data_IF_799728355152
#
_entry.id   IF_799728355152
#
_cell.length_a   1.000
_cell.length_b   1.000
_cell.length_c   1.000
_cell.angle_alpha   90.00
_cell.angle_beta   90.00
_cell.angle_gamma   90.00
#
_symmetry.space_group_name_H-M   'P 1'
#
loop_
_entity.id
_entity.type
_entity.pdbx_description
1 polymer ?
#
# COMPACT_ATOMS: atom_id res chain seq x y z
N UNK A 1 19.35 -26.86 -0.16
CA UNK A 1 18.66 -27.57 -1.45
C UNK A 1 17.69 -27.74 -0.80
N UNK A 2 17.14 -28.72 0.16
CA UNK A 2 16.09 -29.74 0.34
C UNK A 2 14.60 -28.38 0.99
N UNK A 3 14.76 -27.36 1.80
CA UNK A 3 14.15 -26.30 2.23
C UNK A 3 13.16 -26.10 0.90
N UNK A 4 14.06 -25.65 -0.47
CA UNK A 4 13.33 -25.33 -1.50
C UNK A 4 11.95 -25.83 -1.94
N UNK A 5 12.23 -27.39 -1.71
CA UNK A 5 11.27 -27.96 -2.37
C UNK A 5 10.40 -29.06 -1.37
N UNK A 6 10.39 -28.27 0.03
CA UNK A 6 9.63 -29.31 0.88
C UNK A 6 8.33 -28.45 1.39
N UNK A 7 7.47 -27.44 0.63
CA UNK A 7 6.44 -27.13 0.87
C UNK A 7 5.63 -27.74 -0.37
N UNK A 8 6.53 -28.43 -1.56
CA UNK A 8 5.94 -29.44 -2.51
C UNK A 8 5.50 -30.68 -1.99
N UNK A 9 6.75 -31.28 -1.08
CA UNK A 9 6.68 -32.43 -0.26
C UNK A 9 5.36 -32.33 0.89
N UNK A 10 5.55 -31.39 1.56
CA UNK A 10 4.30 -30.94 2.41
C UNK A 10 2.92 -31.15 2.18
N UNK A 11 2.50 -30.58 0.89
CA UNK A 11 1.52 -30.81 0.18
C UNK A 11 1.20 -32.33 -0.34
N UNK A 12 2.27 -32.65 -0.43
CA UNK A 12 2.01 -34.52 -1.13
C UNK A 12 2.13 -35.37 0.19
N UNK A 13 2.99 -34.96 1.10
CA UNK A 13 3.37 -36.02 2.45
C UNK A 13 3.37 -34.90 3.42
N UNK A 14 2.11 -34.42 3.82
CA UNK A 14 2.34 -33.96 4.96
C UNK A 14 3.01 -34.23 6.36
N UNK A 15 2.75 -35.08 6.99
CA UNK A 15 3.19 -36.05 8.12
C UNK A 15 4.50 -35.91 8.08
N UNK A 16 5.32 -36.77 6.78
CA UNK A 16 6.35 -36.51 6.75
C UNK A 16 7.18 -35.19 6.09
N UNK A 17 6.45 -34.31 5.61
CA UNK A 17 6.83 -32.97 5.51
C UNK A 17 7.54 -32.38 6.28
N UNK A 18 6.35 -32.38 7.34
CA UNK A 18 6.51 -32.13 8.63
C UNK A 18 7.47 -32.34 9.12
N UNK A 19 7.60 -33.75 9.66
CA UNK A 19 8.74 -33.80 10.63
C UNK A 19 10.17 -33.64 9.82
N UNK A 20 10.20 -33.45 8.83
CA UNK A 20 11.40 -32.90 7.98
C UNK A 20 11.98 -31.72 8.11
N UNK A 21 10.51 -30.29 7.68
CA UNK A 21 10.69 -29.04 8.31
C UNK A 21 11.58 -29.01 9.73
N UNK A 22 10.84 -30.08 10.93
CA UNK A 22 10.80 -29.76 12.20
C UNK A 22 12.68 -30.15 12.22
N UNK A 23 12.96 -31.10 11.97
CA UNK A 23 14.83 -31.88 11.84
C UNK A 23 15.41 -30.24 11.18
N UNK A 24 15.18 -29.88 9.85
CA UNK A 24 15.61 -28.95 9.13
C UNK A 24 15.56 -27.93 9.88
N UNK A 25 14.69 -27.47 10.86
CA UNK A 25 14.10 -25.77 11.43
C UNK A 25 15.13 -26.19 13.07
N UNK A 26 16.30 -26.16 13.22
CA UNK A 26 17.02 -26.20 14.19
C UNK A 26 17.09 -25.51 15.13
N UNK A 27 17.57 -24.72 16.79
CA UNK A 27 17.59 -23.45 16.75
C UNK A 27 19.09 -22.54 16.06
N UNK A 28 20.21 -23.53 15.80
CA UNK A 28 21.05 -22.81 15.66
C UNK A 28 21.10 -22.48 14.14
N UNK A 29 19.55 -22.58 13.31
CA UNK A 29 19.88 -22.31 12.21
C UNK A 29 19.31 -21.18 11.32
N UNK A 30 20.44 -19.82 11.75
CA UNK A 30 20.18 -18.50 11.28
C UNK A 30 19.66 -18.07 10.21
N UNK A 31 19.06 -17.91 9.27
CA UNK A 31 18.86 -17.32 7.86
C UNK A 31 18.57 -18.72 6.95
N UNK A 32 17.66 -19.43 7.94
CA UNK A 32 17.28 -20.49 7.14
C UNK A 32 15.34 -20.63 7.09
N UNK A 33 14.92 -19.15 8.02
CA UNK A 33 13.53 -18.78 7.71
C UNK A 33 13.17 -18.27 6.32
N UNK A 34 13.97 -17.72 5.79
CA UNK A 34 13.74 -17.32 4.38
C UNK A 34 13.17 -18.35 3.42
N UNK A 35 13.83 -19.14 3.21
CA UNK A 35 14.05 -20.57 2.65
C UNK A 35 12.19 -21.21 3.45
N UNK A 36 12.42 -20.81 4.57
CA UNK A 36 11.50 -22.08 5.39
C UNK A 36 9.70 -21.15 5.02
N UNK A 37 10.04 -20.06 4.53
CA UNK A 37 9.03 -19.04 4.71
C UNK A 37 7.47 -19.66 3.76
N UNK A 38 7.74 -20.26 2.59
CA UNK A 38 6.93 -21.07 1.49
C UNK A 38 6.21 -22.16 2.23
N UNK A 39 7.11 -22.83 3.33
CA UNK A 39 6.27 -24.25 3.85
C UNK A 39 4.60 -23.20 5.04
N UNK A 40 5.34 -22.21 5.51
CA UNK A 40 4.59 -21.67 6.37
C UNK A 40 3.73 -21.20 6.00
N UNK A 41 3.84 -20.46 4.64
CA UNK A 41 2.82 -19.42 4.02
C UNK A 41 1.58 -20.41 3.20
N UNK A 42 2.23 -21.46 2.79
CA UNK A 42 1.37 -22.14 1.97
C UNK A 42 0.42 -23.10 2.86
N UNK A 43 0.97 -23.34 4.19
CA UNK A 43 -0.11 -23.96 4.95
C UNK A 43 -1.28 -23.11 5.84
N UNK A 44 -0.77 -22.06 6.39
CA UNK A 44 -1.56 -21.03 7.37
C UNK A 44 -2.76 -21.20 6.97
N UNK A 45 -3.72 -21.25 5.89
CA UNK A 45 -4.85 -20.84 6.09
C UNK A 45 -5.39 -22.73 6.23
N UNK A 46 -4.88 -23.66 6.10
CA UNK A 46 -5.80 -24.80 5.98
C UNK A 46 -5.02 -25.81 6.95
N UNK A 47 -3.92 -25.41 7.35
CA UNK A 47 -2.92 -26.39 8.83
C UNK A 47 -2.81 -25.41 9.38
N UNK A 48 -3.18 -23.86 10.25
CA UNK A 48 -3.00 -23.29 10.76
C UNK A 48 -2.75 -23.61 12.08
N UNK A 49 -2.95 -24.94 12.75
CA UNK A 49 -2.69 -25.57 14.23
C UNK A 49 -1.14 -26.09 14.25
N UNK A 50 -0.91 -26.82 12.62
CA UNK A 50 0.81 -26.73 12.67
C UNK A 50 1.73 -25.62 12.32
N UNK A 51 1.05 -24.82 11.63
CA UNK A 51 2.12 -23.55 11.79
C UNK A 51 2.48 -22.63 12.74
N UNK A 52 1.83 -22.69 13.75
CA UNK A 52 0.92 -22.01 15.05
C UNK A 52 2.16 -21.93 15.67
N UNK A 53 3.00 -22.80 16.11
CA UNK A 53 4.03 -22.88 16.96
C UNK A 53 5.17 -22.25 16.26
N UNK A 54 5.64 -22.47 14.89
CA UNK A 54 6.31 -21.84 14.40
C UNK A 54 6.62 -21.05 13.91
N UNK A 55 6.01 -20.41 13.94
CA UNK A 55 5.16 -18.72 13.88
C UNK A 55 5.66 -18.11 15.01
N UNK A 56 5.42 -18.58 16.23
CA UNK A 56 5.31 -18.08 17.69
C UNK A 56 7.03 -18.16 17.54
N UNK A 57 7.95 -19.29 17.22
CA UNK A 57 8.97 -19.34 17.58
C UNK A 57 9.72 -18.42 16.14
N UNK A 58 9.27 -18.25 15.39
CA UNK A 58 10.00 -17.09 14.11
C UNK A 58 9.81 -15.84 14.79
N UNK A 59 8.63 -15.62 15.30
CA UNK A 59 8.83 -14.26 16.12
C UNK A 59 9.56 -14.21 16.96
N UNK A 60 9.51 -15.43 18.11
CA UNK A 60 11.18 -15.27 19.34
C UNK A 60 12.04 -14.69 18.81
N UNK A 61 12.60 -16.00 18.34
CA UNK A 61 13.83 -16.13 17.38
C UNK A 61 14.48 -15.47 16.45
N UNK A 62 13.67 -14.79 15.26
CA UNK A 62 13.70 -14.09 13.99
C UNK A 62 14.16 -13.07 14.64
N UNK A 63 15.11 -12.22 12.93
CA UNK A 63 16.04 -10.86 13.18
C UNK A 63 15.84 -10.89 11.55
N UNK A 64 15.53 -9.36 11.19
CA UNK A 64 15.46 -8.57 9.99
C UNK A 64 14.66 -9.62 9.05
N UNK A 65 14.69 -10.22 7.83
CA UNK A 65 13.92 -10.42 7.23
C UNK A 65 13.46 -11.74 7.39
N UNK A 66 13.79 -12.64 8.26
CA UNK A 66 12.87 -13.32 9.46
C UNK A 66 11.37 -13.01 10.00
N UNK A 67 11.57 -11.66 10.72
CA UNK A 67 10.91 -10.96 11.24
C UNK A 67 9.58 -10.20 10.03
N UNK A 68 10.12 -9.65 8.67
CA UNK A 68 9.32 -9.97 7.74
C UNK A 68 8.44 -11.00 6.80
N UNK A 69 9.04 -12.28 7.05
CA UNK A 69 8.67 -13.22 7.03
C UNK A 69 7.03 -13.82 7.89
N UNK A 70 7.40 -13.69 9.20
CA UNK A 70 6.63 -13.72 10.38
C UNK A 70 5.32 -12.11 10.33
N UNK A 71 5.93 -11.07 9.72
CA UNK A 71 5.41 -10.46 9.65
C UNK A 71 3.55 -10.27 8.88
N UNK A 72 4.37 -10.73 7.87
CA UNK A 72 3.55 -11.15 6.41
C UNK A 72 2.53 -12.47 7.19
N UNK A 73 3.42 -13.47 6.93
CA UNK A 73 2.15 -14.62 7.64
C UNK A 73 1.10 -14.24 8.82
N UNK A 74 1.86 -13.82 9.51
CA UNK A 74 0.44 -13.15 10.70
C UNK A 74 -0.48 -12.18 10.07
N UNK A 75 -0.21 -11.49 9.40
CA UNK A 75 -1.16 -10.62 8.63
C UNK A 75 -1.97 -11.18 8.02
N UNK A 76 -1.69 -12.48 7.09
CA UNK A 76 -2.51 -13.05 6.54
C UNK A 76 -3.58 -14.11 7.04
N UNK A 77 -2.67 -14.35 8.52
CA UNK A 77 -3.43 -15.43 9.23
C UNK A 77 -4.38 -14.47 10.29
N UNK A 78 -4.42 -13.28 10.36
CA UNK A 78 -5.32 -12.26 10.77
C UNK A 78 -6.39 -12.41 9.95
N UNK A 79 -6.20 -11.82 8.72
CA UNK A 79 -7.55 -11.81 8.06
C UNK A 79 -8.24 -12.80 7.45
N UNK A 80 -7.56 -14.37 8.02
CA UNK A 80 -8.69 -15.54 7.75
C UNK A 80 -8.84 -15.96 9.22
N UNK A 81 -8.63 -15.07 10.01
CA UNK A 81 -9.62 -14.85 11.63
C UNK A 81 -8.74 -16.32 12.61
N UNK A 82 -7.31 -17.07 12.27
CA UNK A 82 -6.78 -17.58 12.60
C UNK A 82 -5.85 -17.09 13.65
N UNK A 83 -5.63 -15.55 13.65
CA UNK A 83 -5.16 -14.87 14.80
C UNK A 83 -5.95 -13.60 14.90
N UNK A 84 -6.35 -13.04 16.39
CA UNK A 84 -6.93 -12.19 16.48
C UNK A 84 -5.93 -10.78 15.90
N UNK A 85 -7.16 -9.88 15.07
CA UNK A 85 -6.24 -8.60 15.17
C UNK A 85 -5.77 -7.89 15.33
N UNK A 86 -6.28 -7.25 17.01
CA UNK A 86 -5.86 -6.61 18.09
C UNK A 86 -4.70 -7.26 18.48
N UNK A 87 -4.37 -8.60 18.41
CA UNK A 87 -3.46 -9.79 18.83
C UNK A 87 -1.98 -9.08 17.97
N UNK A 88 -2.25 -9.10 16.84
CA UNK A 88 -1.42 -9.09 15.75
C UNK A 88 -0.85 -7.73 15.76
N UNK A 89 -1.54 -6.69 16.26
CA UNK A 89 -1.39 -5.47 16.14
C UNK A 89 -0.45 -4.86 17.76
N UNK A 90 -0.67 -5.68 18.63
CA UNK A 90 -0.26 -5.41 19.90
C UNK A 90 1.28 -6.35 19.75
N UNK A 91 1.75 -7.32 18.88
CA UNK A 91 3.30 -7.99 18.67
C UNK A 91 3.76 -6.88 18.20
N UNK A 92 3.11 -6.64 17.09
CA UNK A 92 3.34 -6.00 15.92
C UNK A 92 4.18 -4.61 16.68
N UNK A 93 4.07 -3.64 17.58
CA UNK A 93 4.41 -2.52 18.32
C UNK A 93 4.76 -3.05 19.49
N UNK A 94 4.95 -4.18 19.87
CA UNK A 94 5.97 -4.56 21.19
C UNK A 94 7.37 -4.55 20.51
N UNK A 95 7.15 -6.03 19.24
CA UNK A 95 8.34 -6.50 18.63
C UNK A 95 9.57 -5.05 18.19
N UNK A 96 8.65 -3.98 17.53
CA UNK A 96 9.34 -2.86 17.33
C UNK A 96 9.97 -2.77 16.07
N UNK A 97 9.94 -4.02 15.06
CA UNK A 97 10.95 -4.14 14.11
C UNK A 97 10.19 -3.56 12.69
N UNK A 98 10.63 -2.87 12.38
CA UNK A 98 10.71 -2.27 10.64
C UNK A 98 10.14 -3.51 10.01
N UNK A 99 10.99 -4.21 9.94
CA UNK A 99 11.00 -5.61 8.51
C UNK A 99 9.31 -5.99 9.34
N UNK A 100 9.36 -6.42 10.69
CA UNK A 100 7.94 -7.19 10.93
C UNK A 100 6.98 -6.08 10.13
N UNK A 101 6.68 -4.74 10.37
CA UNK A 101 6.19 -4.12 10.26
C UNK A 101 5.95 -3.66 8.55
N UNK A 102 6.87 -4.28 7.44
CA UNK A 102 7.54 -4.07 6.14
C UNK A 102 6.68 -5.72 5.87
N UNK A 103 6.36 -6.50 6.12
CA UNK A 103 6.03 -7.71 5.91
C UNK A 103 4.35 -7.33 6.06
N UNK A 104 3.73 -7.04 7.31
CA UNK A 104 2.43 -7.13 7.42
C UNK A 104 1.95 -5.89 6.70
N UNK A 105 2.51 -4.54 6.62
CA UNK A 105 2.26 -3.50 5.52
C UNK A 105 2.20 -4.16 3.88
N UNK A 106 2.82 -5.32 3.43
CA UNK A 106 2.54 -5.94 2.43
C UNK A 106 1.46 -6.72 1.98
N UNK A 107 0.75 -7.23 2.73
CA UNK A 107 -0.72 -7.92 3.02
C UNK A 107 -1.44 -7.15 2.97
N UNK A 108 -1.53 -6.27 4.02
CA UNK A 108 -2.55 -4.89 3.89
C UNK A 108 -2.49 -3.76 2.39
N UNK A 109 -1.28 -3.82 2.09
CA UNK A 109 -1.57 -3.03 0.96
C UNK A 109 -1.68 -3.82 -0.26
N UNK A 110 -1.47 -5.16 -0.24
CA UNK A 110 -2.08 -5.51 -1.58
C UNK A 110 -4.00 -5.61 -2.32
N UNK A 111 -3.90 -5.14 -3.01
CA UNK A 111 -5.14 -4.85 -3.61
C UNK A 111 -5.90 -6.21 -3.51
N UNK A 112 -5.77 -7.32 -3.79
CA UNK A 112 -6.99 -8.16 -3.62
C UNK A 112 -6.97 -8.60 -2.41
N UNK A 113 -6.17 -8.30 -1.34
CA UNK A 113 -6.70 -8.74 0.17
C UNK A 113 -7.28 -7.38 0.82
N UNK A 114 -7.31 -6.04 0.02
CA UNK A 114 -8.27 -5.17 0.51
C UNK A 114 -9.12 -5.39 0.06
N UNK A 115 -9.36 -5.96 -1.40
CA UNK A 115 -11.01 -6.17 -1.35
C UNK A 115 -11.74 -7.14 -0.41
N UNK A 116 -11.51 -8.29 -0.44
CA UNK A 116 -11.83 -8.63 0.36
C UNK A 116 -11.88 -8.56 2.12
N UNK A 117 -10.93 -8.03 2.41
CA UNK A 117 -10.32 -7.30 4.17
C UNK A 117 -10.78 -6.16 4.23
N UNK A 118 -11.08 -5.89 3.99
CA UNK A 118 -10.97 -4.01 3.55
C UNK A 118 -10.90 -3.39 4.82
N UNK A 119 -11.56 -3.61 5.89
CA UNK A 119 -11.79 -2.81 7.28
C UNK A 119 -10.42 -3.19 7.80
N UNK A 120 -9.93 -4.31 7.91
CA UNK A 120 -8.67 -5.20 8.73
C UNK A 120 -7.58 -4.51 7.73
N UNK A 121 -7.21 -4.27 6.61
CA UNK A 121 -6.65 -3.71 5.74
C UNK A 121 -5.98 -2.52 5.57
N UNK A 122 -7.50 -1.61 5.73
CA UNK A 122 -7.51 -0.44 6.10
C UNK A 122 -6.79 0.43 7.50
N UNK A 123 -7.60 -0.56 8.46
CA UNK A 123 -6.63 -0.47 9.95
C UNK A 123 -5.57 -0.28 10.27
N UNK A 124 -4.81 -1.45 9.63
CA UNK A 124 -3.33 -1.91 9.50
C UNK A 124 -2.56 -0.92 8.85
N UNK A 125 -3.14 -0.59 7.94
CA UNK A 125 -2.20 0.78 6.90
C UNK A 125 -2.31 2.35 7.82
N UNK A 126 -3.15 2.31 8.61
CA UNK A 126 -3.75 3.62 9.63
C UNK A 126 -2.52 3.30 11.07
N UNK A 127 -2.34 1.92 11.42
CA UNK A 127 -1.34 1.77 12.36
C UNK A 127 -0.38 1.60 11.67
N UNK A 128 -0.17 1.05 10.90
CA UNK A 128 1.60 1.23 9.93
C UNK A 128 2.17 2.96 9.65
N UNK A 129 1.39 3.23 9.94
CA UNK A 129 1.40 4.65 9.13
C UNK A 129 1.26 5.94 10.20
N UNK A 130 0.87 5.52 11.63
CA UNK A 130 0.59 6.09 12.67
C UNK A 130 1.88 6.87 12.96
N UNK A 131 1.75 8.33 13.43
CA UNK A 131 2.75 8.76 14.23
C UNK A 131 3.46 8.04 15.43
N UNK A 132 2.78 7.31 15.94
CA UNK A 132 3.32 6.64 17.39
C UNK A 132 4.19 4.98 16.58
N UNK A 133 4.37 5.07 15.39
CA UNK A 133 5.22 4.00 14.88
C UNK A 133 6.17 4.86 14.45
N UNK A 134 7.73 4.34 14.89
CA UNK A 134 8.77 4.80 14.78
C UNK A 134 9.21 4.67 13.33
N UNK A 135 8.61 3.21 12.67
CA UNK A 135 9.15 2.89 11.42
C UNK A 135 7.93 3.58 10.32
N UNK A 136 7.06 4.88 10.23
CA UNK A 136 6.33 4.53 9.54
C UNK A 136 7.03 5.47 8.32
N UNK A 137 7.89 6.26 8.40
CA UNK A 137 8.40 6.40 7.15
C UNK A 137 9.04 5.74 5.88
N UNK A 138 9.46 4.78 6.81
CA UNK A 138 9.94 3.12 6.17
C UNK A 138 9.28 2.62 5.46
N UNK A 139 8.15 2.64 5.11
CA UNK A 139 6.68 1.82 5.04
C UNK A 139 6.08 2.48 4.05
N UNK A 140 6.71 3.56 3.98
CA UNK A 140 5.48 4.36 2.87
C UNK A 140 5.60 4.00 1.17
N UNK A 141 6.82 3.35 0.62
CA UNK A 141 7.26 2.63 -0.69
C UNK A 141 5.78 1.39 -0.38
N UNK A 142 5.79 0.87 0.49
CA UNK A 142 5.08 -0.41 0.75
C UNK A 142 3.68 0.13 0.65
N UNK A 143 3.25 1.15 1.18
CA UNK A 143 1.99 1.50 1.19
C UNK A 143 1.65 2.26 0.07
N UNK A 144 2.82 2.44 -1.42
CA UNK A 144 2.54 3.19 -2.55
C UNK A 144 2.07 2.02 -3.51
N UNK A 145 1.75 0.98 -3.10
CA UNK A 145 1.41 -0.28 -3.61
C UNK A 145 -0.36 -0.20 -3.74
N UNK A 146 -0.79 0.36 -3.52
CA UNK A 146 -2.19 0.88 -3.29
C UNK A 146 -2.74 1.64 -4.22
N UNK A 147 -1.83 2.37 -4.26
CA UNK A 147 -2.18 3.48 -5.16
C UNK A 147 -1.53 2.62 -7.08
N UNK A 148 -1.04 2.10 -7.54
CA UNK A 148 -0.15 1.24 -8.42
C UNK A 148 -1.22 0.52 -9.11
N UNK A 149 -2.05 -0.13 -8.69
CA UNK A 149 -3.28 -1.15 -9.63
C UNK A 149 -4.19 -0.38 -9.49
N UNK A 150 -5.10 -0.31 -10.83
CA UNK A 150 -6.55 0.41 -11.35
C UNK A 150 -7.66 -0.93 -11.39
N UNK A 151 -6.72 -1.95 -11.38
CA UNK A 151 -7.42 -3.20 -11.47
C UNK A 151 -7.09 -3.90 -10.30
N UNK A 152 -8.06 -4.16 -9.24
CA UNK A 152 -9.34 -3.36 -8.97
C UNK A 152 -9.06 -2.14 -8.69
N UNK A 153 -10.19 -1.27 -8.67
CA UNK A 153 -9.52 -0.06 -8.50
C UNK A 153 -10.20 0.28 -6.63
N UNK A 154 -9.28 0.30 -5.58
CA UNK A 154 -9.25 0.42 -4.22
C UNK A 154 -9.76 2.04 -4.12
N UNK A 155 -10.84 1.98 -3.55
CA UNK A 155 -11.04 3.45 -2.76
C UNK A 155 -10.13 2.89 -1.02
N UNK A 156 -9.43 4.51 -1.23
CA UNK A 156 -8.93 4.50 0.66
C UNK A 156 -9.53 5.95 1.01
N UNK A 157 -9.43 5.98 2.87
CA UNK A 157 -9.96 7.35 3.16
C UNK A 157 -8.62 8.23 2.78
N UNK A 158 -9.64 9.69 1.97
CA UNK A 158 -8.61 10.74 2.32
C UNK A 158 -7.59 10.76 3.22
N UNK A 159 -7.80 10.62 4.55
CA UNK A 159 -6.83 10.79 5.59
C UNK A 159 -5.39 10.36 5.36
N UNK A 160 -5.89 8.73 4.76
CA UNK A 160 -4.62 7.99 4.99
C UNK A 160 -3.93 8.97 3.68
N UNK A 161 -4.72 9.05 2.67
CA UNK A 161 -3.80 9.89 1.35
C UNK A 161 -2.66 10.66 2.18
N UNK A 162 -3.19 11.45 2.70
CA UNK A 162 -2.89 13.05 3.44
C UNK A 162 -1.90 12.61 4.33
N UNK A 163 -1.50 11.71 4.88
CA UNK A 163 -1.09 10.81 6.32
C UNK A 163 0.37 10.42 5.43
N UNK A 164 0.04 9.68 3.84
CA UNK A 164 1.29 9.14 3.50
C UNK A 164 1.72 9.69 2.63
N UNK A 165 1.35 11.34 2.51
CA UNK A 165 2.19 12.40 1.69
C UNK A 165 3.00 13.09 2.97
N UNK A 166 2.27 13.08 4.12
CA UNK A 166 2.98 14.26 5.49
C UNK A 166 4.11 12.77 5.68
N UNK A 167 4.29 11.46 5.47
CA UNK A 167 5.56 11.00 5.62
C UNK A 167 6.04 10.91 4.43
N UNK A 168 6.14 10.86 3.14
CA UNK A 168 6.77 10.94 1.90
C UNK A 168 7.63 12.98 2.37
N UNK A 169 6.80 14.01 2.88
CA UNK A 169 7.71 14.98 3.00
C UNK A 169 8.34 15.16 3.99
N UNK A 170 8.68 14.12 5.18
CA UNK A 170 9.45 13.57 6.43
C UNK A 170 10.63 13.29 5.61
N UNK A 171 10.98 12.68 4.46
CA UNK A 171 12.03 12.30 4.06
C UNK A 171 12.53 13.10 3.31
N UNK A 172 14.26 13.32 3.68
CA UNK A 172 15.05 14.50 3.49
C UNK A 172 15.04 14.49 2.07
N UNK A 173 14.74 13.68 0.97
CA UNK A 173 14.51 13.79 -0.19
C UNK A 173 13.87 12.76 -1.21
N UNK A 174 12.20 13.12 -0.91
CA UNK A 174 10.72 12.44 -1.79
C UNK A 174 11.72 12.18 -3.42
N UNK A 175 11.58 11.09 -3.81
CA UNK A 175 11.93 11.11 -5.30
C UNK A 175 10.66 10.66 -5.96
N UNK A 176 10.45 10.69 -7.04
CA UNK A 176 9.47 10.80 -8.33
C UNK A 176 9.09 9.35 -8.19
N UNK A 177 9.76 7.96 -7.85
CA UNK A 177 9.04 6.67 -7.91
C UNK A 177 8.50 6.78 -6.26
N UNK A 178 8.73 7.22 -5.57
CA UNK A 178 7.24 7.08 -4.28
C UNK A 178 6.17 7.01 -4.62
N UNK A 179 6.46 8.52 -5.52
CA UNK A 179 4.28 8.40 -6.36
C UNK A 179 4.28 7.75 -7.25
N UNK A 180 5.20 7.12 -8.38
CA UNK A 180 4.85 6.32 -9.11
C UNK A 180 3.12 5.53 -9.11
N UNK A 181 2.68 5.92 -10.78
CA UNK A 181 1.09 5.49 -10.39
C UNK A 181 -0.07 6.26 -10.11
N UNK A 182 0.27 7.01 -8.57
CA UNK A 182 -0.92 7.80 -8.41
C UNK A 182 -1.43 8.25 -9.09
N UNK A 183 -0.75 9.16 -10.32
CA UNK A 183 -1.55 10.00 -11.88
C UNK A 183 -2.66 9.16 -12.12
N UNK A 184 -2.21 8.03 -12.52
CA UNK A 184 -2.94 6.94 -13.03
C UNK A 184 -4.66 6.24 -12.05
N UNK A 185 -3.74 6.52 -10.85
CA UNK A 185 -5.24 6.03 -10.23
C UNK A 185 -6.15 7.40 -9.58
N UNK A 186 -5.54 8.48 -9.53
CA UNK A 186 -6.37 9.54 -9.50
C UNK A 186 -7.39 9.63 -10.65
N UNK A 187 -6.76 8.85 -11.90
CA UNK A 187 -7.23 9.43 -13.36
C UNK A 187 -8.33 8.22 -13.04
N UNK A 188 -8.23 6.89 -13.12
CA UNK A 188 -9.17 5.75 -12.72
C UNK A 188 -10.31 6.41 -11.76
N UNK A 189 -10.02 6.82 -10.46
CA UNK A 189 -10.54 7.38 -9.60
C UNK A 189 -11.47 8.70 -10.06
N UNK A 190 -10.85 9.55 -11.06
CA UNK A 190 -12.29 11.07 -11.31
C UNK A 190 -13.44 10.21 -12.14
N UNK A 191 -13.23 9.20 -12.75
CA UNK A 191 -14.61 8.72 -13.14
C UNK A 191 -15.94 8.11 -12.21
N UNK A 192 -15.27 7.40 -11.32
CA UNK A 192 -16.12 6.95 -10.17
C UNK A 192 -16.33 7.74 -9.41
N UNK A 193 -15.77 8.61 -8.79
CA UNK A 193 -15.75 9.72 -7.38
C UNK A 193 -14.88 10.83 -7.42
N UNK A 194 -15.66 11.54 -8.98
CA UNK A 194 -14.76 13.10 -9.27
C UNK A 194 -14.46 14.20 -8.16
N UNK A 195 -15.41 14.02 -6.60
CA UNK A 195 -14.95 14.80 -5.67
C UNK A 195 -13.70 14.21 -4.53
N UNK A 196 -13.57 12.80 -4.45
CA UNK A 196 -12.42 12.23 -3.50
C UNK A 196 -11.48 12.74 -4.58
N UNK A 197 -11.51 12.21 -6.21
CA UNK A 197 -10.05 12.64 -6.89
C UNK A 197 -9.59 13.94 -6.68
N UNK A 198 -10.90 14.72 -6.53
CA UNK A 198 -10.54 16.41 -6.47
C UNK A 198 -9.62 16.77 -5.36
N UNK A 199 -10.34 16.20 -4.26
CA UNK A 199 -9.30 16.46 -3.12
C UNK A 199 -8.35 15.62 -2.70
N UNK A 200 -8.27 14.51 -3.68
CA UNK A 200 -6.65 13.47 -3.45
C UNK A 200 -5.47 14.52 -4.60
N UNK A 201 -5.74 14.50 -5.62
CA UNK A 201 -5.14 15.99 -6.41
C UNK A 201 -4.49 16.40 -6.11
N UNK A 202 -5.24 17.45 -4.80
CA UNK A 202 -4.98 18.52 -4.05
C UNK A 202 -4.06 18.94 -3.45
N UNK A 203 -3.78 17.07 -2.29
CA UNK A 203 -2.80 16.73 -1.73
C UNK A 203 -1.82 16.36 -2.45
N UNK A 204 -1.71 15.89 -3.74
CA UNK A 204 -0.46 15.44 -4.87
C UNK A 204 0.09 16.75 -4.95
N UNK A 205 -0.67 17.46 -5.89
CA UNK A 205 -0.06 19.14 -6.01
C UNK A 205 0.32 19.69 -4.83
N UNK A 206 -0.19 20.15 -3.96
CA UNK A 206 0.43 20.42 -2.83
C UNK A 206 1.62 20.00 -2.40
N UNK A 207 1.56 18.75 -2.45
CA UNK A 207 2.87 17.56 -2.15
C UNK A 207 4.06 18.04 -3.18
N UNK A 208 3.83 18.06 -4.51
CA UNK A 208 4.51 17.96 -5.33
C UNK A 208 5.76 19.93 -5.59
N UNK A 209 4.44 20.60 -4.87
CA UNK A 209 4.66 22.07 -5.09
C UNK A 209 5.39 22.52 -4.07
N UNK A 210 5.26 21.78 -2.91
CA UNK A 210 6.25 21.67 -1.37
C UNK A 210 7.64 21.32 -1.32
N UNK A 211 7.76 19.79 -2.51
CA UNK A 211 8.89 18.93 -1.99
C UNK A 211 9.68 19.34 -3.64
N UNK A 212 9.28 19.58 -4.54
CA UNK A 212 9.89 20.04 -6.09
C UNK A 212 10.15 18.63 -6.98
N UNK A 213 9.13 17.69 -6.57
CA UNK A 213 9.19 16.64 -7.01
C UNK A 213 8.47 16.49 -8.30
N UNK A 214 9.00 16.44 -9.46
CA UNK A 214 8.80 16.61 -10.99
C UNK A 214 7.52 15.66 -11.15
N UNK A 215 6.38 16.91 -11.73
CA UNK A 215 5.19 15.61 -12.45
C UNK A 215 5.32 15.48 -13.84
N UNK A 216 5.03 14.27 -14.30
CA UNK A 216 4.70 14.32 -15.56
C UNK A 216 3.29 13.68 -15.59
N UNK A 217 2.59 14.04 -17.10
CA UNK A 217 1.20 13.61 -17.51
C UNK A 217 1.91 12.63 -18.53
N UNK A 218 1.76 11.23 -17.70
CA UNK A 218 2.50 9.96 -18.32
C UNK A 218 0.88 9.71 -18.49
N UNK A 219 0.92 8.98 -20.22
CA UNK A 219 -0.39 8.56 -20.73
C UNK A 219 -1.58 9.39 -20.71
N UNK A 220 -1.31 10.83 -20.28
CA UNK A 220 -2.43 11.90 -20.30
C UNK A 220 -3.77 11.49 -19.07
N UNK A 221 -2.91 10.99 -17.98
CA UNK A 221 -3.49 11.19 -17.12
C UNK A 221 -3.83 12.37 -16.50
N UNK A 222 -3.33 12.98 -16.36
CA UNK A 222 -3.75 14.90 -15.92
C UNK A 222 -4.70 15.26 -16.51
N UNK A 223 -4.27 15.31 -18.16
CA UNK A 223 -5.07 15.82 -18.74
C UNK A 223 -6.58 15.40 -18.72
N UNK A 224 -6.74 14.05 -18.57
CA UNK A 224 -7.92 13.43 -18.69
C UNK A 224 -8.98 13.14 -17.37
N UNK A 225 -8.03 13.47 -16.36
CA UNK A 225 -8.69 13.75 -15.07
C UNK A 225 -9.19 15.37 -14.99
N UNK A 226 -8.16 16.38 -15.49
CA UNK A 226 -8.53 17.54 -15.93
C UNK A 226 -10.14 17.79 -16.46
N UNK A 227 -10.24 16.91 -17.59
CA UNK A 227 -11.31 16.68 -18.42
C UNK A 227 -12.51 16.79 -17.54
N UNK A 228 -11.91 15.34 -17.00
CA UNK A 228 -13.75 14.77 -15.96
C UNK A 228 -14.13 15.42 -15.05
N UNK A 229 -13.20 16.23 -14.26
CA UNK A 229 -13.19 17.39 -13.19
C UNK A 229 -13.86 18.40 -13.51
N UNK A 230 -13.45 18.95 -14.85
CA UNK A 230 -14.02 20.67 -15.43
C UNK A 230 -15.50 19.75 -15.66
N UNK A 231 -15.90 18.79 -16.44
CA UNK A 231 -17.21 18.37 -16.96
C UNK A 231 -18.12 18.37 -15.72
N UNK A 232 -17.62 17.59 -14.51
CA UNK A 232 -18.69 17.52 -13.50
C UNK A 232 -18.75 18.45 -12.30
N UNK A 233 -17.85 19.89 -12.70
CA UNK A 233 -17.99 20.75 -11.90
C UNK A 233 -18.87 22.28 -12.64
N UNK A 234 -18.91 21.82 -13.78
CA UNK A 234 -20.06 22.37 -14.77
C UNK A 234 -21.32 21.78 -14.80
N UNK A 235 -21.26 20.52 -14.10
CA UNK A 235 -22.63 20.09 -14.19
C UNK A 235 -23.21 20.38 -12.56
N UNK A 236 -22.27 20.47 -11.59
CA UNK A 236 -22.98 20.94 -10.40
C UNK A 236 -22.63 22.40 -10.19
N UNK A 237 -22.31 23.34 -10.59
CA UNK A 237 -21.91 24.70 -10.67
C UNK A 237 -23.46 25.67 -10.11
N UNK A 238 -24.53 25.04 -10.61
CA UNK A 238 -25.61 25.69 -10.10
C UNK A 238 -25.75 25.58 -8.25
N UNK A 239 -25.35 24.05 -8.36
CA UNK A 239 -25.69 23.51 -6.84
C UNK A 239 -25.01 23.86 -5.91
N UNK A 240 -23.43 24.05 -6.33
CA UNK A 240 -22.20 24.29 -5.21
C UNK A 240 -21.90 26.20 -5.54
N UNK A 241 -22.58 26.43 -6.47
CA UNK A 241 -22.11 28.05 -6.46
C UNK A 241 -20.79 28.52 -7.35
N UNK A 242 -20.15 27.04 -7.78
CA UNK A 242 -19.01 26.90 -8.46
C UNK A 242 -17.83 26.85 -7.54
N UNK A 243 -18.14 26.05 -6.46
CA UNK A 243 -16.82 25.67 -5.12
C UNK A 243 -15.90 24.80 -6.18
N UNK A 244 -16.26 23.83 -7.09
CA UNK A 244 -15.44 22.95 -6.97
C UNK A 244 -14.90 23.23 -8.42
N UNK A 245 -15.93 24.36 -9.60
CA UNK A 245 -14.80 24.71 -10.76
C UNK A 245 -13.73 25.30 -10.54
N UNK A 246 -14.38 26.37 -8.95
CA UNK A 246 -12.92 27.59 -8.64
C UNK A 246 -11.68 26.21 -8.22
N UNK A 247 -11.84 25.37 -7.40
CA UNK A 247 -11.01 24.03 -6.91
C UNK A 247 -9.95 23.91 -7.76
N UNK A 248 -10.67 23.25 -9.30
CA UNK A 248 -10.66 22.72 -10.37
C UNK A 248 -9.35 23.66 -10.95
N UNK A 249 -9.89 25.07 -11.28
CA UNK A 249 -9.14 25.75 -11.99
C UNK A 249 -7.87 25.97 -11.16
N UNK A 250 -8.03 26.10 -9.93
CA UNK A 250 -6.41 26.23 -8.87
C UNK A 250 -5.53 24.85 -9.14
N UNK A 251 -6.24 23.63 -9.21
CA UNK A 251 -5.53 22.91 -9.70
C UNK A 251 -4.79 23.10 -11.24
N UNK A 252 -5.58 23.21 -12.31
CA UNK A 252 -5.14 23.24 -13.65
C UNK A 252 -3.74 24.70 -13.53
N UNK A 253 -4.11 25.47 -12.79
CA UNK A 253 -2.65 26.96 -12.71
C UNK A 253 -1.76 26.17 -11.69
N UNK A 254 -1.71 25.28 -10.82
CA UNK A 254 -0.83 24.78 -10.23
C UNK A 254 0.03 23.35 -11.12
N UNK A 255 -0.60 22.83 -11.66
CA UNK A 255 0.12 22.01 -12.75
C UNK A 255 1.10 23.00 -14.12
N UNK A 256 0.06 23.42 -14.51
CA UNK A 256 0.90 24.73 -15.33
C UNK A 256 1.96 25.15 -14.59
N UNK A 257 1.59 25.90 -13.53
CA UNK A 257 3.27 26.17 -12.38
C UNK A 257 4.34 25.50 -12.02
N UNK A 258 4.08 24.04 -12.32
CA UNK A 258 4.87 22.63 -12.25
C UNK A 258 5.23 22.04 -13.63
N UNK A 259 5.06 22.76 -14.13
CA UNK A 259 6.01 22.55 -15.82
C UNK A 259 5.49 20.99 -16.12
N UNK A 260 3.92 20.81 -15.47
CA UNK A 260 3.27 19.50 -16.50
C UNK A 260 2.75 19.65 -17.94
N UNK A 261 4.03 18.85 -18.26
CA UNK A 261 4.12 19.26 -20.14
C UNK A 261 2.73 18.79 -20.81
N UNK A 262 1.87 18.48 -20.60
CA UNK A 262 0.46 17.53 -20.81
C UNK A 262 -0.66 18.79 -21.03
N UNK A 263 -0.30 19.35 -19.99
CA UNK A 263 -1.95 20.57 -19.21
C UNK A 263 -1.18 21.41 -20.26
N UNK A 264 -0.23 22.14 -20.33
CA UNK A 264 -0.16 23.33 -21.36
C UNK A 264 -0.98 22.95 -23.03
N UNK A 265 -0.33 22.06 -23.72
CA UNK A 265 -1.28 21.60 -24.62
C UNK A 265 -2.70 21.21 -24.72
N UNK A 266 -3.43 20.47 -23.74
CA UNK A 266 -4.27 20.51 -23.61
C UNK A 266 -5.05 22.26 -22.94
N UNK A 267 -4.55 22.64 -22.52
CA UNK A 267 -5.22 24.39 -22.43
C UNK A 267 -5.30 24.85 -23.28
N UNK A 268 -4.21 24.61 -24.55
CA UNK A 268 -4.30 25.45 -26.08
C UNK A 268 -5.61 24.76 -27.07
N UNK A 269 -5.95 23.37 -26.46
CA UNK A 269 -6.69 22.71 -27.30
C UNK A 269 -8.33 23.22 -27.05
N UNK A 270 -8.06 23.29 -25.41
CA UNK A 270 -9.53 23.88 -24.79
C UNK A 270 -9.79 24.82 -25.17
N UNK A 271 -8.91 26.30 -25.60
CA UNK A 271 -9.37 27.35 -25.74
C UNK A 271 -9.60 27.47 -27.22
N UNK A 272 -9.41 26.37 -27.89
CA UNK A 272 -9.66 26.47 -29.69
C UNK A 272 -11.38 26.42 -29.62
N UNK A 273 -12.10 27.76 -30.60
CA UNK A 273 -13.24 27.92 -30.67
C UNK A 273 -13.69 27.13 -31.61
#
# INVERSE_FOLDING_TARGET
MLLRRLPYLQSRHFEFGWALFDLAIQPESEGLWLMAEPCLYYAYHRHFETVAPWLLRLGRDGTGKDLEAWGRISALASLSRRIEFPTLLAELKSKNSAEAWEGATSVWANTGNMQQHREECLSGLAEAMSAKNPHASSLTQRVSRVFRDTTPLISVPIALVQRWFALLESDAQPKRHDVYGFDSWLNAFSNRDPSFALDATELYVGFAQRTKVQLYDHENNFTQLLTRLFAQAEEQEATDAGEMLRRVVAIQDALLALGVNGVNDWLQAAERP
#
